data_IF_936940255810
#
_entry.id   IF_936940255810
#
_cell.length_a   1.000
_cell.length_b   1.000
_cell.length_c   1.000
_cell.angle_alpha   90.00
_cell.angle_beta   90.00
_cell.angle_gamma   90.00
#
_symmetry.space_group_name_H-M   'P 1'
#
loop_
_entity.id
_entity.type
_entity.pdbx_description
1 polymer ?
#
# COMPACT_ATOMS: atom_id res chain seq x y z
N UNK A 1 3.34 -16.05 -1.20
CA UNK A 1 2.67 -16.41 0.52
C UNK A 1 1.78 -16.22 0.71
N UNK A 2 0.30 -17.71 0.87
CA UNK A 2 -1.10 -17.74 0.48
C UNK A 2 -1.86 -16.75 1.36
N UNK A 3 -3.18 -16.24 0.88
CA UNK A 3 -3.67 -15.18 1.43
C UNK A 3 -4.70 -16.16 2.79
N UNK A 4 -4.49 -15.53 3.94
CA UNK A 4 -5.16 -16.22 5.06
C UNK A 4 -6.42 -15.65 5.24
N UNK A 5 -7.22 -15.94 4.10
CA UNK A 5 -8.38 -16.38 3.91
C UNK A 5 -9.21 -16.64 3.01
N UNK A 6 -9.37 -18.16 3.18
CA UNK A 6 -10.00 -19.13 2.04
C UNK A 6 -11.78 -19.43 2.36
N UNK A 7 -12.24 -18.18 1.77
CA UNK A 7 -13.66 -18.41 1.94
C UNK A 7 -14.42 -17.72 0.80
N UNK A 8 -14.48 -18.15 -0.35
CA UNK A 8 -14.68 -17.03 -1.42
C UNK A 8 -16.37 -17.06 -1.64
N UNK A 9 -16.75 -16.62 -1.85
CA UNK A 9 -18.17 -15.63 -2.06
C UNK A 9 -18.24 -15.41 -3.61
N UNK A 10 -19.21 -16.37 -4.49
CA UNK A 10 -19.06 -16.53 -5.95
C UNK A 10 -18.85 -15.39 -6.60
N UNK A 11 -18.96 -14.07 -6.33
CA UNK A 11 -18.02 -12.93 -6.20
C UNK A 11 -17.07 -12.47 -6.30
N UNK A 12 -15.89 -13.34 -5.96
CA UNK A 12 -14.84 -12.90 -5.68
C UNK A 12 -14.06 -13.46 -7.45
N UNK A 13 -12.75 -13.02 -8.07
CA UNK A 13 -11.50 -12.90 -8.36
C UNK A 13 -10.35 -12.71 -8.22
N UNK A 14 -9.35 -14.15 -8.37
CA UNK A 14 -8.28 -14.10 -7.85
C UNK A 14 -7.63 -13.21 -8.93
N UNK A 15 -6.66 -12.43 -8.83
CA UNK A 15 -6.06 -12.16 -9.95
C UNK A 15 -4.04 -12.07 -9.38
N UNK A 16 -3.02 -13.19 -10.50
CA UNK A 16 -2.01 -12.97 -9.89
C UNK A 16 -1.47 -13.11 -8.24
N UNK A 17 -2.06 -14.00 -7.93
CA UNK A 17 -2.09 -14.58 -6.06
C UNK A 17 -2.26 -13.66 -5.41
N UNK A 18 -2.04 -12.45 -5.43
CA UNK A 18 -1.75 -11.54 -4.33
C UNK A 18 -3.12 -10.15 -4.27
N UNK A 19 -3.95 -10.34 -4.85
CA UNK A 19 -5.07 -9.52 -5.77
C UNK A 19 -6.37 -10.06 -5.86
N UNK A 20 -7.55 -9.28 -4.94
CA UNK A 20 -8.94 -10.48 -5.35
C UNK A 20 -9.36 -9.16 -5.44
N UNK A 21 -9.93 -9.51 -6.34
CA UNK A 21 -11.23 -8.58 -6.81
C UNK A 21 -12.71 -8.97 -6.64
N UNK A 22 -13.50 -7.90 -5.90
CA UNK A 22 -14.77 -9.13 -5.35
C UNK A 22 -16.00 -7.28 -5.66
N UNK A 23 -16.61 -7.81 -5.54
CA UNK A 23 -18.04 -6.96 -6.48
C UNK A 23 -19.18 -6.55 -4.69
N UNK A 24 -18.69 -5.03 -4.56
CA UNK A 24 -19.36 -4.74 -3.48
C UNK A 24 -20.69 -3.87 -3.88
N UNK A 25 -22.00 -3.93 -3.46
CA UNK A 25 -23.23 -3.47 -4.63
C UNK A 25 -22.85 -3.32 -6.04
N UNK A 26 -23.31 -2.13 -6.35
CA UNK A 26 -23.13 -1.76 -8.05
C UNK A 26 -21.40 -1.93 -8.55
N UNK A 27 -20.09 -1.65 -7.67
CA UNK A 27 -18.85 -1.43 -8.45
C UNK A 27 -18.06 -2.76 -7.60
N UNK A 28 -16.95 -2.96 -8.58
CA UNK A 28 -16.28 -3.89 -8.60
C UNK A 28 -15.24 -3.17 -7.74
N UNK A 29 -14.96 -3.76 -6.70
CA UNK A 29 -13.71 -3.72 -5.53
C UNK A 29 -12.22 -4.49 -5.84
N UNK A 30 -11.06 -3.76 -5.72
CA UNK A 30 -9.94 -4.74 -5.62
C UNK A 30 -9.41 -4.51 -4.07
N UNK A 31 -8.68 -5.54 -3.61
CA UNK A 31 -7.77 -5.73 -2.77
C UNK A 31 -6.47 -6.65 -2.91
N UNK A 32 -5.63 -5.47 -2.17
CA UNK A 32 -4.24 -6.16 -2.57
C UNK A 32 -3.35 -6.42 -1.32
N UNK A 33 -2.47 -7.62 -1.28
CA UNK A 33 -1.57 -7.54 0.07
C UNK A 33 -0.61 -7.03 -0.46
N UNK A 34 0.00 -5.55 0.34
CA UNK A 34 1.66 -5.14 0.08
C UNK A 34 2.21 -5.38 1.28
N UNK A 35 2.82 -6.43 0.59
CA UNK A 35 3.84 -7.25 1.72
C UNK A 35 4.89 -6.76 2.77
N UNK A 36 5.64 -5.71 1.65
CA UNK A 36 6.55 -4.60 2.03
C UNK A 36 5.94 -3.76 3.72
N UNK A 37 4.49 -3.35 3.41
CA UNK A 37 4.20 -2.29 3.99
C UNK A 37 3.31 -3.01 5.14
N UNK A 38 3.19 -3.97 4.91
CA UNK A 38 2.09 -5.36 5.74
C UNK A 38 0.69 -4.36 5.88
N UNK A 39 0.55 -4.26 4.76
CA UNK A 39 -1.15 -4.21 4.89
C UNK A 39 -1.88 -3.72 3.73
N UNK A 40 -3.16 -3.88 3.41
CA UNK A 40 -3.84 -4.11 2.11
C UNK A 40 -4.63 -2.40 1.91
N UNK A 41 -3.74 -2.73 0.35
CA UNK A 41 -4.30 -1.94 -0.38
C UNK A 41 -5.87 -2.15 -0.62
N UNK A 42 -7.08 -1.17 -0.50
CA UNK A 42 -8.10 -1.47 -1.39
C UNK A 42 -8.67 -0.16 -1.82
N UNK A 43 -9.35 -0.75 -3.20
CA UNK A 43 -9.36 0.61 -3.93
C UNK A 43 -10.54 -0.05 -5.23
N UNK A 44 -11.60 0.82 -5.51
CA UNK A 44 -12.40 0.49 -6.37
C UNK A 44 -12.49 0.74 -7.80
N UNK A 45 -12.77 -0.48 -8.35
CA UNK A 45 -12.48 0.21 -10.10
C UNK A 45 -13.26 0.75 -10.45
N UNK A 46 -14.54 1.15 -9.77
CA UNK A 46 -15.52 2.09 -10.20
C UNK A 46 -16.01 1.91 -11.74
N UNK A 47 -16.69 0.75 -11.68
CA UNK A 47 -17.16 -0.09 -12.87
C UNK A 47 -17.92 -1.14 -12.21
N UNK A 48 -19.33 -1.58 -13.10
CA UNK A 48 -19.88 -2.70 -13.30
C UNK A 48 -20.05 -4.16 -13.89
N UNK A 49 -19.21 -3.77 -15.05
CA UNK A 49 -18.87 -5.00 -15.91
C UNK A 49 -17.78 -5.67 -15.22
N UNK A 50 -17.85 -6.71 -15.23
CA UNK A 50 -16.51 -7.78 -15.03
C UNK A 50 -15.48 -8.05 -15.99
N UNK A 51 -15.85 -7.81 -16.73
CA UNK A 51 -14.29 -7.87 -17.67
C UNK A 51 -13.34 -6.98 -17.87
N UNK A 52 -14.15 -5.54 -17.55
CA UNK A 52 -13.78 -3.88 -17.82
C UNK A 52 -12.80 -4.19 -16.12
N UNK A 53 -13.47 -4.62 -15.17
CA UNK A 53 -13.07 -4.88 -13.76
C UNK A 53 -11.68 -5.52 -13.66
N UNK A 54 -12.07 -6.65 -14.83
CA UNK A 54 -10.74 -7.80 -14.29
C UNK A 54 -9.19 -6.72 -14.97
N UNK A 55 -9.35 -6.42 -16.36
CA UNK A 55 -8.35 -5.33 -17.74
C UNK A 55 -7.87 -4.32 -16.07
N UNK A 56 -8.97 -3.57 -15.75
CA UNK A 56 -8.69 -2.43 -14.78
C UNK A 56 -7.22 -3.15 -13.86
N UNK A 57 -7.90 -4.29 -13.34
CA UNK A 57 -7.35 -4.90 -11.95
C UNK A 57 -5.92 -5.01 -12.22
N UNK A 58 -5.97 -5.52 -13.37
CA UNK A 58 -4.28 -5.69 -13.77
C UNK A 58 -3.52 -4.67 -13.90
N UNK A 59 -4.01 -3.52 -14.82
CA UNK A 59 -3.27 -2.50 -14.84
C UNK A 59 -2.77 -1.74 -13.65
N UNK A 60 -3.82 -1.47 -12.64
CA UNK A 60 -3.66 -0.86 -11.57
C UNK A 60 -2.48 -1.86 -10.58
N UNK A 61 -2.18 -3.26 -10.68
CA UNK A 61 -1.49 -4.11 -10.44
C UNK A 61 -0.01 -4.16 -10.65
N UNK A 62 -0.14 -4.06 -11.86
CA UNK A 62 0.97 -3.24 -13.04
C UNK A 62 1.84 -1.76 -12.66
N UNK A 63 0.82 -1.19 -11.76
CA UNK A 63 1.20 0.50 -11.70
C UNK A 63 1.74 0.60 -10.06
N UNK A 64 1.07 -0.85 -9.32
CA UNK A 64 1.16 -1.07 -7.48
C UNK A 64 2.77 -1.59 -7.99
N UNK A 65 3.16 -2.15 -8.80
CA UNK A 65 4.31 -2.98 -8.64
C UNK A 65 5.52 -2.51 -9.09
N UNK A 66 5.52 -1.42 -9.85
CA UNK A 66 6.41 -0.83 -10.39
C UNK A 66 6.45 0.29 -9.37
N UNK A 67 5.98 1.11 -8.65
CA UNK A 67 5.55 1.71 -7.55
C UNK A 67 6.55 1.23 -5.97
N UNK A 68 6.00 0.00 -6.43
CA UNK A 68 6.66 -0.44 -5.05
C UNK A 68 8.30 -0.83 -5.28
N UNK A 69 8.73 -1.55 -6.90
CA UNK A 69 10.18 -1.31 -7.05
C UNK A 69 10.82 -0.20 -6.92
N UNK A 70 10.23 1.11 -7.45
CA UNK A 70 10.57 2.56 -7.63
C UNK A 70 10.83 2.91 -6.10
N UNK A 71 10.76 2.13 -4.70
CA UNK A 71 10.65 2.40 -3.70
C UNK A 71 9.92 3.23 -2.88
N UNK A 72 8.74 3.95 -3.82
CA UNK A 72 7.61 4.85 -3.31
C UNK A 72 6.93 4.17 -2.48
N UNK A 73 6.37 4.19 -1.02
CA UNK A 73 5.65 3.92 -0.06
C UNK A 73 4.27 4.09 -0.73
N UNK A 74 3.38 3.20 -0.93
CA UNK A 74 1.95 3.62 -1.16
C UNK A 74 0.87 4.10 -0.11
N UNK A 75 1.31 3.86 1.65
CA UNK A 75 1.04 5.04 2.97
C UNK A 75 2.28 5.72 2.85
N UNK A 76 0.95 7.12 3.69
CA UNK A 76 2.40 7.64 4.08
C UNK A 76 3.07 7.54 5.36
N UNK A 77 3.42 8.03 6.18
CA UNK A 77 4.44 7.60 7.24
C UNK A 77 3.42 8.39 8.38
N UNK A 78 3.66 7.53 9.06
CA UNK A 78 2.66 7.77 10.13
C UNK A 78 2.87 8.74 11.29
N UNK A 79 2.22 9.85 12.22
CA UNK A 79 2.65 10.63 13.06
C UNK A 79 3.59 10.81 13.61
N UNK A 80 3.84 9.34 14.44
CA UNK A 80 4.49 8.97 15.30
C UNK A 80 5.71 8.66 14.75
N UNK A 81 6.02 8.41 13.40
CA UNK A 81 7.40 8.02 12.67
C UNK A 81 7.97 9.55 12.41
N UNK A 82 6.72 10.06 11.83
CA UNK A 82 7.45 11.45 12.00
C UNK A 82 7.96 12.09 13.08
N UNK A 83 7.24 12.24 14.38
CA UNK A 83 7.93 12.89 15.52
C UNK A 83 9.08 12.12 16.10
N UNK A 84 9.38 10.63 15.98
CA UNK A 84 10.70 10.18 15.79
C UNK A 84 11.68 10.49 14.83
N UNK A 85 11.46 10.78 13.88
CA UNK A 85 12.59 11.66 13.24
C UNK A 85 12.90 13.44 13.25
N UNK A 86 12.19 14.26 13.61
CA UNK A 86 12.05 15.13 14.05
C UNK A 86 12.88 15.33 15.35
N UNK A 87 12.82 14.36 16.05
CA UNK A 87 13.50 14.26 17.76
C UNK A 87 14.76 13.13 17.14
N UNK A 88 15.17 12.63 16.22
CA UNK A 88 16.68 12.45 15.85
C UNK A 88 17.11 13.73 15.55
N UNK A 89 16.70 14.03 14.24
CA UNK A 89 17.26 15.44 13.82
C UNK A 89 17.92 16.71 14.90
N UNK A 90 16.45 16.62 16.28
CA UNK A 90 16.97 17.41 17.22
C UNK A 90 17.90 17.14 17.97
N UNK A 91 18.33 16.01 17.93
CA UNK A 91 19.38 15.41 18.95
C UNK A 91 20.64 15.64 18.10
N UNK A 92 20.90 15.40 16.80
CA UNK A 92 22.08 15.85 15.74
C UNK A 92 22.19 17.67 15.79
N UNK A 93 21.13 17.88 16.01
CA UNK A 93 20.85 19.78 15.75
C UNK A 93 21.53 19.90 17.02
N UNK A 94 21.63 19.46 17.98
CA UNK A 94 22.34 19.59 19.42
C UNK A 94 23.72 19.45 20.09
N UNK A 95 23.45 18.38 19.19
CA UNK A 95 24.84 17.50 19.32
C UNK A 95 25.99 18.40 18.60
N UNK A 96 25.65 19.07 17.34
CA UNK A 96 26.59 19.41 16.16
C UNK A 96 26.48 20.87 16.80
N UNK A 97 26.11 21.65 18.00
CA UNK A 97 25.79 22.66 18.22
C UNK A 97 26.84 22.73 19.38
N UNK A 98 26.84 21.92 20.07
CA UNK A 98 27.09 21.56 21.25
C UNK A 98 29.23 21.65 21.18
N UNK A 99 29.54 20.67 19.61
CA UNK A 99 30.86 20.59 19.19
C UNK A 99 31.35 22.30 18.97
N UNK A 100 30.55 22.83 18.06
CA UNK A 100 30.95 24.09 17.33
C UNK A 100 30.89 24.84 18.53
N UNK A 101 30.70 24.66 20.03
CA UNK A 101 30.76 25.78 21.03
C UNK A 101 31.57 25.43 21.69
N UNK A 102 32.40 24.31 21.69
CA UNK A 102 34.04 23.75 22.47
C UNK A 102 35.36 23.47 21.26
N UNK A 103 34.72 24.85 20.23
CA UNK A 103 36.15 25.18 19.22
C UNK A 103 36.67 26.18 19.02
#
# INVERSE_FOLDING_TARGET
>A
MPLKKQTFTADEIEIYDEAVVYKRGEYWQMRMWLGKEKKYARFSLRTRNRDTAIDKAKKYYHELMAQQLAGKTYFSKTTKQGVEEYLKQRALDAHCEWHLQKR
#
